data_IF_516777262847
#
_entry.id   IF_516777262847
#
_cell.length_a   1.000
_cell.length_b   1.000
_cell.length_c   1.000
_cell.angle_alpha   90.00
_cell.angle_beta   90.00
_cell.angle_gamma   90.00
#
_symmetry.space_group_name_H-M   'P 1'
#
loop_
_entity.id
_entity.type
_entity.pdbx_description
1 polymer ?
#
# COMPACT_ATOMS: atom_id res chain seq x y z
N UNK A 1 -27.83 -43.59 20.82
CA UNK A 1 -27.54 -42.58 21.55
C UNK A 1 -26.88 -41.65 21.05
N UNK A 2 -26.81 -41.15 19.89
CA UNK A 2 -25.71 -40.35 18.79
C UNK A 2 -26.22 -38.97 18.44
N UNK A 3 -27.18 -38.23 19.11
CA UNK A 3 -27.44 -36.92 19.17
C UNK A 3 -26.60 -35.96 20.14
N UNK A 4 -26.01 -36.58 21.40
CA UNK A 4 -25.30 -35.80 22.09
C UNK A 4 -23.75 -35.56 21.71
N UNK A 5 -23.44 -36.26 20.65
CA UNK A 5 -22.10 -36.26 20.31
C UNK A 5 -22.03 -34.99 18.85
N UNK A 6 -22.77 -34.79 18.32
CA UNK A 6 -22.81 -34.33 16.79
C UNK A 6 -23.55 -32.74 17.38
N UNK A 7 -23.79 -32.72 18.59
CA UNK A 7 -24.10 -31.41 19.57
C UNK A 7 -22.81 -30.81 20.00
N UNK A 8 -21.83 -31.22 20.53
CA UNK A 8 -20.79 -31.27 21.09
C UNK A 8 -19.64 -30.45 20.11
N UNK A 9 -19.35 -31.49 18.87
CA UNK A 9 -18.06 -30.91 17.91
C UNK A 9 -19.09 -29.73 16.68
N UNK A 10 -20.26 -29.31 16.78
CA UNK A 10 -21.10 -28.85 15.95
C UNK A 10 -20.11 -26.97 17.29
N UNK A 11 -20.98 -27.14 18.40
CA UNK A 11 -20.51 -26.05 19.50
C UNK A 11 -19.09 -26.03 19.68
N UNK A 12 -18.18 -27.13 19.44
CA UNK A 12 -16.74 -26.57 19.46
C UNK A 12 -16.24 -25.84 17.94
N UNK A 13 -16.94 -26.45 16.86
CA UNK A 13 -16.36 -25.94 15.59
C UNK A 13 -17.01 -24.50 15.70
N UNK A 14 -18.33 -24.11 16.22
CA UNK A 14 -18.94 -22.79 16.15
C UNK A 14 -18.13 -21.73 17.59
N UNK A 15 -17.52 -22.48 18.31
CA UNK A 15 -16.67 -21.23 19.49
C UNK A 15 -15.22 -21.26 18.63
N UNK A 16 -14.35 -21.97 18.11
CA UNK A 16 -13.65 -21.99 17.29
C UNK A 16 -13.75 -21.35 15.96
N UNK A 17 -14.79 -20.87 15.28
CA UNK A 17 -14.47 -19.79 14.03
C UNK A 17 -15.27 -18.13 15.02
N UNK A 18 -16.37 -18.50 16.06
CA UNK A 18 -15.89 -17.19 16.38
C UNK A 18 -14.61 -16.99 17.43
N UNK A 19 -14.12 -17.60 17.81
CA UNK A 19 -12.78 -17.12 18.56
C UNK A 19 -11.41 -16.39 17.48
N UNK A 20 -12.03 -16.79 16.15
CA UNK A 20 -11.20 -16.64 14.87
C UNK A 20 -11.65 -15.74 14.45
N UNK A 21 -12.84 -15.41 14.42
CA UNK A 21 -13.77 -13.86 13.42
C UNK A 21 -13.27 -13.11 14.51
N UNK A 22 -13.41 -12.96 15.89
CA UNK A 22 -12.84 -11.83 16.75
C UNK A 22 -11.30 -11.46 16.88
N UNK A 23 -10.88 -12.53 16.43
CA UNK A 23 -8.79 -11.84 16.21
C UNK A 23 -8.58 -11.46 14.71
N UNK A 24 -9.54 -12.19 14.05
CA UNK A 24 -9.76 -10.90 12.45
C UNK A 24 -10.40 -9.95 12.28
N UNK A 25 -11.54 -9.29 13.30
CA UNK A 25 -11.50 -8.29 13.27
C UNK A 25 -10.74 -7.47 14.29
N UNK A 26 -9.44 -7.24 13.81
CA UNK A 26 -8.75 -6.31 14.34
C UNK A 26 -9.41 -4.55 14.35
N UNK A 27 -9.32 -4.38 15.20
CA UNK A 27 -9.15 -2.96 15.97
C UNK A 27 -7.89 -2.39 15.56
N UNK A 28 -7.46 -2.42 14.12
CA UNK A 28 -6.58 -2.37 13.66
C UNK A 28 -6.47 -0.48 13.05
N UNK A 29 -8.00 -0.08 12.78
CA UNK A 29 -8.01 0.97 12.82
C UNK A 29 -8.17 1.72 14.51
N UNK A 30 -7.19 2.24 14.52
CA UNK A 30 -6.67 2.58 16.08
C UNK A 30 -7.44 4.24 15.71
N UNK A 31 -8.56 4.29 16.35
CA UNK A 31 -9.11 5.66 16.61
C UNK A 31 -8.18 6.67 18.08
N UNK A 32 -7.48 7.64 17.78
CA UNK A 32 -7.23 8.07 19.03
C UNK A 32 -8.02 9.72 19.15
N UNK A 33 -7.59 9.76 19.54
CA UNK A 33 -8.12 11.62 20.02
C UNK A 33 -9.81 11.81 19.03
N UNK A 34 -10.23 10.73 18.97
CA UNK A 34 -11.50 10.80 18.16
C UNK A 34 -11.03 10.92 16.48
N UNK A 35 -10.18 10.65 15.82
CA UNK A 35 -9.80 10.36 14.47
C UNK A 35 -9.27 9.09 14.19
N UNK A 36 -9.73 8.36 13.61
CA UNK A 36 -9.45 6.89 12.07
C UNK A 36 -8.26 7.57 11.91
N UNK A 37 -7.11 6.89 12.48
CA UNK A 37 -5.74 6.66 11.79
C UNK A 37 -5.81 5.79 10.47
N UNK A 38 -4.56 6.25 10.03
CA UNK A 38 -4.54 5.70 8.50
C UNK A 38 -3.85 3.88 8.34
N UNK A 39 -3.37 3.90 9.54
CA UNK A 39 -2.46 2.44 10.00
C UNK A 39 -2.18 2.93 11.49
N UNK A 40 -2.19 1.59 12.12
CA UNK A 40 -2.08 1.31 13.60
C UNK A 40 -1.18 2.42 14.17
N UNK A 41 -0.10 2.15 13.22
CA UNK A 41 1.78 2.39 13.47
C UNK A 41 1.43 3.71 13.06
N UNK A 42 0.58 4.66 12.88
CA UNK A 42 0.61 6.20 12.72
C UNK A 42 1.21 6.73 12.67
N UNK A 43 1.69 6.99 14.33
CA UNK A 43 2.09 7.86 15.48
C UNK A 43 3.22 7.53 15.54
N UNK A 44 3.66 6.37 15.41
CA UNK A 44 5.30 5.72 15.37
C UNK A 44 6.12 5.76 13.61
N UNK A 45 5.48 6.13 12.93
CA UNK A 45 5.90 6.08 11.85
C UNK A 45 6.50 7.55 11.24
N UNK A 46 8.12 7.01 10.75
CA UNK A 46 8.37 8.30 10.90
C UNK A 46 8.28 9.23 9.80
N UNK A 47 8.24 10.19 9.43
CA UNK A 47 7.56 11.04 8.44
C UNK A 47 9.09 10.80 7.22
N UNK A 48 8.61 10.12 6.21
CA UNK A 48 8.87 9.46 4.96
C UNK A 48 9.54 10.74 4.24
N UNK A 49 10.94 10.34 4.44
CA UNK A 49 11.83 11.89 3.75
C UNK A 49 12.03 11.63 2.07
N UNK A 50 11.43 12.39 1.67
CA UNK A 50 11.46 12.15 -0.03
C UNK A 50 12.41 13.19 -0.07
N UNK A 51 14.07 13.15 -0.84
CA UNK A 51 14.60 13.87 -0.58
C UNK A 51 13.86 14.43 -2.28
N UNK A 52 14.15 16.45 -2.30
CA UNK A 52 13.46 16.40 -3.57
C UNK A 52 14.41 16.21 -4.58
N UNK A 53 13.54 15.59 -5.69
CA UNK A 53 13.95 14.86 -6.85
C UNK A 53 14.57 15.91 -7.48
N UNK A 54 15.19 15.93 -8.85
CA UNK A 54 15.82 16.39 -9.99
C UNK A 54 14.62 18.19 -9.89
N UNK A 55 15.22 19.35 -9.88
CA UNK A 55 13.64 20.09 -9.61
C UNK A 55 12.90 20.02 -11.49
N UNK A 56 13.97 19.41 -12.75
CA UNK A 56 13.13 18.79 -13.80
C UNK A 56 12.09 17.76 -13.33
N UNK A 57 11.08 17.64 -13.17
CA UNK A 57 10.40 16.37 -13.47
C UNK A 57 10.48 15.66 -14.89
N UNK A 58 10.70 16.42 -15.88
CA UNK A 58 10.92 15.27 -17.20
C UNK A 58 12.18 15.66 -17.56
N UNK A 59 13.15 15.30 -16.92
CA UNK A 59 14.67 14.79 -17.17
C UNK A 59 14.85 14.33 -18.62
N UNK A 60 14.07 13.00 -18.06
CA UNK A 60 14.07 12.48 -19.92
C UNK A 60 13.77 12.50 -20.97
N UNK A 61 12.40 13.37 -20.83
CA UNK A 61 12.06 13.89 -22.03
C UNK A 61 12.95 14.60 -22.73
N UNK A 62 13.83 16.13 -21.51
CA UNK A 62 14.44 16.94 -22.03
C UNK A 62 15.80 16.49 -23.25
N UNK A 63 15.93 15.28 -22.36
CA UNK A 63 17.06 14.54 -22.90
C UNK A 63 17.04 13.69 -24.34
N UNK A 64 15.72 13.23 -24.45
CA UNK A 64 14.82 13.15 -25.53
C UNK A 64 14.76 13.79 -26.75
N UNK A 65 14.10 14.90 -26.72
CA UNK A 65 14.20 16.47 -27.09
C UNK A 65 15.71 16.44 -27.85
N UNK A 66 16.34 17.24 -27.35
CA UNK A 66 17.63 17.70 -27.22
C UNK A 66 18.56 16.54 -28.30
N UNK A 67 18.56 15.39 -28.07
CA UNK A 67 19.08 14.17 -29.15
C UNK A 67 18.24 14.28 -30.67
N UNK A 68 17.09 14.59 -30.15
CA UNK A 68 16.46 14.66 -31.98
C UNK A 68 16.29 15.96 -32.54
N UNK A 69 17.16 16.86 -31.85
CA UNK A 69 17.14 18.42 -32.16
C UNK A 69 18.87 18.16 -32.58
N UNK A 70 19.76 17.63 -32.00
CA UNK A 70 21.25 17.03 -32.56
C UNK A 70 21.45 16.28 -33.55
N UNK A 71 20.64 15.76 -33.86
CA UNK A 71 20.55 14.35 -35.32
C UNK A 71 19.72 14.94 -36.15
N UNK A 72 19.22 16.14 -36.20
CA UNK A 72 18.20 16.83 -37.07
C UNK A 72 19.41 17.72 -37.45
N UNK A 73 19.90 18.48 -36.97
CA UNK A 73 20.84 19.76 -37.25
C UNK A 73 22.32 19.02 -37.87
N UNK A 74 22.40 17.47 -37.51
CA UNK A 74 23.56 17.21 -38.39
C UNK A 74 22.96 16.74 -39.38
N UNK A 75 22.00 16.20 -39.91
CA UNK A 75 21.11 16.06 -41.14
C UNK A 75 21.04 17.11 -42.55
N UNK A 76 20.78 18.17 -41.51
CA UNK A 76 20.87 19.35 -42.37
C UNK A 76 21.83 20.04 -42.45
N UNK A 77 23.16 19.83 -41.83
CA UNK A 77 24.60 20.35 -42.11
C UNK A 77 25.22 19.41 -43.12
N UNK A 78 24.85 18.30 -43.28
CA UNK A 78 25.21 17.34 -44.33
C UNK A 78 24.65 17.27 -45.69
N UNK A 79 23.59 18.08 -45.88
CA UNK A 79 23.20 18.78 -47.30
C UNK A 79 23.82 19.90 -47.83
#
# INVERSE_FOLDING_TARGET
>A
MNGMQSTGWRMSVALMVLSASASMSGCFQTTVGGQTLPSAYYLEDDVQYFPAGPETRLYNQIQAMERYNLEREQLESSY
#
